data_IF_039377277973
#
_entry.id   IF_039377277973
#
_cell.length_a   1.000
_cell.length_b   1.000
_cell.length_c   1.000
_cell.angle_alpha   90.00
_cell.angle_beta   90.00
_cell.angle_gamma   90.00
#
_symmetry.space_group_name_H-M   'P 1'
#
loop_
_entity.id
_entity.type
_entity.pdbx_description
1 polymer ?
#
# COMPACT_ATOMS: atom_id res chain seq x y z
N UNK A 1 -6.04 0.58 29.84
CA UNK A 1 -5.15 0.17 29.28
C UNK A 1 -5.02 0.92 27.81
N UNK A 2 -4.05 2.08 27.14
CA UNK A 2 -4.57 2.44 25.67
C UNK A 2 -4.24 1.15 24.84
N UNK A 3 -5.18 1.25 23.92
CA UNK A 3 -4.83 0.20 22.33
C UNK A 3 -3.81 0.57 21.68
N UNK A 4 -3.04 -0.41 21.03
CA UNK A 4 -2.05 0.18 20.16
C UNK A 4 -2.72 1.22 19.20
N UNK A 5 -2.22 2.32 18.80
CA UNK A 5 -2.36 2.45 17.54
C UNK A 5 -1.90 1.95 15.91
N UNK A 6 -2.98 1.57 15.36
CA UNK A 6 -2.50 0.79 14.42
C UNK A 6 -2.33 1.58 12.81
N UNK A 7 -1.30 1.23 12.40
CA UNK A 7 -0.53 2.04 11.09
C UNK A 7 -0.60 1.26 9.77
N UNK A 8 -1.61 1.77 8.91
CA UNK A 8 -1.43 1.15 7.68
C UNK A 8 -0.23 1.39 6.89
N UNK A 9 0.40 0.43 6.34
CA UNK A 9 1.52 0.67 4.95
C UNK A 9 1.27 0.29 3.86
N UNK A 10 0.55 1.42 3.11
CA UNK A 10 0.88 0.85 1.59
C UNK A 10 2.46 0.51 0.84
N UNK A 11 2.64 -0.76 0.34
CA UNK A 11 3.97 -1.29 0.43
C UNK A 11 4.01 -1.52 -0.69
N UNK A 12 5.16 -0.63 -1.49
CA UNK A 12 6.12 -0.70 -2.78
C UNK A 12 7.11 -1.58 -2.67
N UNK A 13 7.77 -1.75 -3.79
CA UNK A 13 8.86 -2.20 -3.89
C UNK A 13 10.17 -1.30 -3.03
N UNK A 14 11.09 -2.31 -3.06
CA UNK A 14 12.43 -1.37 -2.41
C UNK A 14 12.49 -1.85 -0.96
N UNK A 15 13.49 -1.48 -0.27
CA UNK A 15 13.69 -1.38 0.94
C UNK A 15 13.30 -0.39 1.64
N UNK A 16 12.37 0.45 1.30
CA UNK A 16 12.02 1.90 2.07
C UNK A 16 10.83 1.11 3.26
N UNK A 17 10.04 0.02 2.53
CA UNK A 17 8.61 -0.13 3.36
C UNK A 17 9.03 -0.58 4.49
N UNK A 18 10.33 -1.61 4.46
CA UNK A 18 10.72 -2.59 5.58
C UNK A 18 11.45 -1.52 6.52
N UNK A 19 12.29 -0.55 6.12
CA UNK A 19 12.54 0.55 7.12
C UNK A 19 11.66 1.43 7.64
N UNK A 20 10.65 1.67 6.95
CA UNK A 20 9.20 2.23 7.88
C UNK A 20 9.02 1.66 8.91
N UNK A 21 7.84 0.48 8.24
CA UNK A 21 7.61 -0.67 9.20
C UNK A 21 8.47 -0.53 10.75
N UNK A 22 9.85 -0.86 10.29
CA UNK A 22 10.57 -0.96 11.59
C UNK A 22 10.46 -0.20 12.62
N UNK A 23 10.72 0.77 12.11
CA UNK A 23 10.59 2.48 12.58
C UNK A 23 9.38 2.15 13.35
N UNK A 24 8.17 2.21 12.55
CA UNK A 24 6.87 2.38 13.12
C UNK A 24 6.51 1.74 14.55
N UNK A 25 7.12 0.51 14.15
CA UNK A 25 7.30 -0.50 15.27
C UNK A 25 7.90 -0.03 16.88
N UNK A 26 9.26 0.15 16.12
CA UNK A 26 10.02 1.05 17.46
C UNK A 26 8.93 2.05 17.87
N UNK A 27 8.32 2.69 17.32
CA UNK A 27 7.60 3.59 18.10
C UNK A 27 5.82 3.74 18.73
N UNK A 28 5.98 2.31 18.68
CA UNK A 28 4.92 1.64 19.36
C UNK A 28 3.22 1.46 18.86
N UNK A 29 3.67 1.82 17.32
CA UNK A 29 2.41 1.37 16.33
C UNK A 29 2.53 -0.35 16.05
N UNK A 30 0.94 -0.62 16.02
CA UNK A 30 0.88 -2.27 15.62
C UNK A 30 0.61 -1.65 13.81
N UNK A 31 1.96 -2.58 12.97
CA UNK A 31 1.43 -2.11 11.28
C UNK A 31 0.68 -3.06 10.52
N UNK A 32 -0.50 -2.65 9.89
CA UNK A 32 -0.83 -3.60 8.77
C UNK A 32 -0.54 -3.13 7.55
N UNK A 33 0.21 -4.31 6.75
CA UNK A 33 0.64 -3.61 5.79
C UNK A 33 -0.04 -4.04 4.64
N UNK A 34 -0.24 -3.44 3.14
CA UNK A 34 -0.82 -3.84 2.20
C UNK A 34 0.57 -3.92 0.90
N UNK A 35 0.56 -5.49 0.91
CA UNK A 35 1.48 -5.79 0.27
C UNK A 35 1.15 -5.91 -1.47
N UNK A 36 2.03 -5.50 -2.73
CA UNK A 36 1.69 -5.95 -3.95
C UNK A 36 2.71 -7.13 -4.42
N UNK A 37 1.56 -7.91 -5.03
CA UNK A 37 2.20 -8.97 -5.45
C UNK A 37 3.14 -8.65 -7.36
N UNK A 38 4.29 -9.06 -7.28
CA UNK A 38 5.36 -8.56 -7.63
C UNK A 38 6.04 -7.83 -7.51
N UNK A 39 6.08 -6.76 -6.81
CA UNK A 39 6.46 -5.16 -6.27
C UNK A 39 7.07 -5.72 -4.64
N UNK A 40 6.28 -5.72 -3.87
CA UNK A 40 7.21 -5.68 -2.25
C UNK A 40 7.87 -6.51 -2.14
N UNK A 41 8.54 -6.56 -1.54
CA UNK A 41 9.53 -7.36 -0.86
C UNK A 41 9.12 -8.54 0.02
N UNK A 42 9.00 -9.75 0.00
CA UNK A 42 8.65 -10.77 0.74
C UNK A 42 9.04 -10.76 1.94
N UNK A 43 9.69 -10.13 2.58
CA UNK A 43 10.31 -9.75 3.77
C UNK A 43 9.29 -8.87 4.91
N UNK A 44 8.44 -8.38 3.83
CA UNK A 44 7.36 -7.40 4.45
C UNK A 44 6.71 -8.60 5.82
N UNK A 45 6.69 -9.86 5.40
CA UNK A 45 5.86 -10.95 6.00
C UNK A 45 6.45 -10.89 7.49
N UNK A 46 7.91 -10.81 7.91
CA UNK A 46 8.63 -11.21 9.01
C UNK A 46 8.22 -9.70 9.58
N UNK A 47 8.21 -8.64 8.64
CA UNK A 47 8.62 -7.29 9.44
C UNK A 47 7.49 -6.57 10.10
N UNK A 48 6.17 -6.88 9.41
CA UNK A 48 4.60 -6.06 9.67
C UNK A 48 4.46 -7.08 10.65
N UNK A 49 3.30 -6.51 11.25
CA UNK A 49 2.29 -7.51 12.29
C UNK A 49 1.14 -8.18 11.26
N UNK A 50 0.81 -7.63 10.37
CA UNK A 50 0.06 -8.35 9.97
C UNK A 50 0.15 -7.70 7.72
N UNK A 51 0.09 -9.08 7.36
CA UNK A 51 0.15 -8.69 6.08
C UNK A 51 -0.88 -8.85 4.98
N UNK A 52 -1.15 -8.26 4.11
CA UNK A 52 -2.35 -8.38 3.09
C UNK A 52 -1.80 -8.59 1.79
N UNK A 53 -1.67 -9.73 0.79
CA UNK A 53 -1.02 -9.46 -0.39
C UNK A 53 -2.35 -8.72 -1.45
N UNK A 54 -2.01 -8.06 -2.47
CA UNK A 54 -3.37 -7.71 -3.51
C UNK A 54 -2.51 -7.59 -4.82
N UNK A 55 -2.83 -7.58 -5.59
CA UNK A 55 -2.66 -6.70 -7.33
C UNK A 55 -2.63 -5.21 -6.87
N UNK A 56 -1.54 -4.75 -7.99
CA UNK A 56 -1.80 -3.61 -7.96
C UNK A 56 -2.87 -3.03 -8.85
N UNK A 57 -3.52 -1.95 -8.22
CA UNK A 57 -4.60 -1.48 -8.56
C UNK A 57 -5.87 -1.88 -7.73
N UNK A 58 -6.18 -2.78 -7.17
CA UNK A 58 -6.89 -3.09 -6.23
C UNK A 58 -7.34 -1.95 -4.95
N UNK A 59 -7.78 -1.00 -5.46
CA UNK A 59 -7.60 0.35 -4.45
C UNK A 59 -8.71 -0.41 -3.33
N UNK A 60 -10.16 -0.54 -4.06
CA UNK A 60 -10.85 -1.29 -2.80
C UNK A 60 -10.74 -1.83 -1.95
N UNK A 61 -9.98 -3.23 -2.48
CA UNK A 61 -10.11 -3.85 -1.36
C UNK A 61 -8.69 -4.15 -0.81
N UNK A 62 -7.87 -2.92 -0.98
CA UNK A 62 -6.79 -2.28 -0.01
C UNK A 62 -7.91 -1.73 1.02
N UNK A 63 -8.49 -0.56 0.53
CA UNK A 63 -9.36 0.25 1.80
C UNK A 63 -10.13 -0.83 2.60
N UNK A 64 -10.92 -1.81 1.98
CA UNK A 64 -11.51 -2.43 2.77
C UNK A 64 -10.67 -3.33 4.14
N UNK A 65 -9.41 -3.82 3.63
CA UNK A 65 -8.43 -4.53 4.45
C UNK A 65 -7.87 -3.44 5.34
N UNK A 66 -8.10 -2.14 5.64
CA UNK A 66 -7.60 -1.39 6.07
C UNK A 66 -8.35 -0.64 7.52
N UNK A 67 -10.01 -0.86 6.43
CA UNK A 67 -11.39 -0.54 7.59
C UNK A 67 -11.48 -1.52 8.09
N UNK A 68 -11.06 -2.48 7.87
CA UNK A 68 -11.38 -3.71 8.91
C UNK A 68 -10.13 -4.09 9.91
N UNK A 69 -9.41 -3.81 9.59
CA UNK A 69 -7.95 -3.73 10.77
C UNK A 69 -8.01 -2.43 11.50
N UNK A 70 -9.11 -1.26 11.07
CA UNK A 70 -9.58 -0.48 11.94
C UNK A 70 -7.97 0.49 12.17
N UNK A 71 -7.25 0.90 11.40
CA UNK A 71 -6.17 1.29 11.13
C UNK A 71 -6.62 3.02 11.25
N UNK A 72 -5.75 3.79 11.73
CA UNK A 72 -6.18 5.15 12.25
C UNK A 72 -5.21 5.98 11.21
N UNK A 73 -4.33 5.58 10.62
CA UNK A 73 -4.17 6.63 9.66
C UNK A 73 -2.87 5.23 7.90
N UNK A 74 -2.45 5.98 6.94
CA UNK A 74 -2.44 5.02 6.36
C UNK A 74 -1.31 5.75 5.32
N UNK A 75 -0.03 5.35 4.94
CA UNK A 75 1.16 5.96 4.30
C UNK A 75 1.82 4.99 3.21
N UNK A 76 2.16 5.48 2.35
CA UNK A 76 2.64 4.99 1.33
C UNK A 76 4.18 4.98 1.46
N UNK A 77 5.13 3.78 1.18
CA UNK A 77 5.97 3.52 1.08
C UNK A 77 6.83 2.32 -0.15
N UNK A 78 8.11 3.55 -0.69
CA UNK A 78 8.09 2.36 -2.19
C UNK A 78 7.69 3.20 -3.35
N UNK A 79 7.53 2.53 -4.18
CA UNK A 79 6.95 2.68 -5.29
C UNK A 79 6.27 1.53 -5.97
N UNK A 80 5.70 1.67 -7.41
CA UNK A 80 5.86 0.60 -8.12
C UNK A 80 5.86 0.73 -9.55
N UNK A 81 7.46 0.06 -9.83
CA UNK A 81 8.20 -0.18 -11.03
C UNK A 81 7.44 -0.12 -12.31
N UNK A 82 6.24 -1.26 -12.40
CA UNK A 82 5.29 -1.32 -13.83
C UNK A 82 4.58 -1.62 -13.56
N UNK A 83 3.30 -1.08 -14.33
CA UNK A 83 2.33 -1.32 -13.83
C UNK A 83 1.85 -2.08 -15.06
N UNK A 84 1.59 -3.45 -15.15
CA UNK A 84 1.41 -4.34 -16.52
C UNK A 84 0.15 -4.72 -16.66
N UNK A 85 -0.70 -3.90 -17.56
CA UNK A 85 -1.88 -4.88 -18.05
C UNK A 85 -2.24 -6.37 -18.03
N UNK A 86 -0.94 -7.22 -18.34
CA UNK A 86 -1.29 -8.37 -17.90
C UNK A 86 -0.18 -9.01 -16.74
N UNK A 87 -1.06 -9.80 -16.00
CA UNK A 87 -0.16 -10.64 -14.54
C UNK A 87 -0.12 -9.91 -13.44
N UNK A 88 0.62 -8.57 -13.42
CA UNK A 88 0.50 -8.15 -11.94
C UNK A 88 -0.51 -6.72 -11.37
N UNK A 89 -0.89 -6.37 -12.54
CA UNK A 89 -1.89 -5.07 -12.83
C UNK A 89 -3.27 -5.70 -12.57
N UNK A 90 -4.24 -5.69 -11.75
CA UNK A 90 -5.54 -6.10 -11.71
C UNK A 90 -6.51 -4.84 -11.03
N UNK A 91 -6.57 -3.75 -11.74
CA UNK A 91 -7.26 -2.91 -11.05
C UNK A 91 -8.98 -3.46 -10.28
N UNK A 92 -9.40 -3.22 -9.31
CA UNK A 92 -10.96 -3.34 -8.79
C UNK A 92 -11.70 -1.67 -9.00
N UNK A 93 -12.96 -1.99 -8.93
CA UNK A 93 -13.82 -0.23 -9.60
C UNK A 93 -13.18 0.79 -9.09
N UNK A 94 -12.54 0.63 -7.70
CA UNK A 94 -11.90 1.79 -7.61
C UNK A 94 -10.71 2.27 -8.05
N UNK A 95 -9.82 1.14 -8.29
CA UNK A 95 -8.48 1.45 -8.99
C UNK A 95 -9.02 1.86 -10.58
N UNK A 96 -9.81 1.32 -11.07
CA UNK A 96 -9.98 1.50 -12.52
C UNK A 96 -10.61 3.01 -12.44
N UNK A 97 -11.45 3.64 -11.88
CA UNK A 97 -12.00 4.66 -11.58
C UNK A 97 -10.51 6.30 -11.47
N UNK A 98 -10.10 5.69 -10.21
CA UNK A 98 -8.52 6.09 -9.93
C UNK A 98 -8.01 6.60 -11.25
N UNK A 99 -7.34 5.53 -11.70
CA UNK A 99 -6.57 5.64 -12.94
C UNK A 99 -7.67 6.49 -14.19
N UNK A 100 -8.81 6.29 -14.34
CA UNK A 100 -9.49 7.61 -15.00
C UNK A 100 -9.06 8.55 -14.53
N UNK A 101 -9.18 9.16 -13.70
CA UNK A 101 -9.02 10.60 -13.08
C UNK A 101 -7.53 10.73 -13.65
N UNK A 102 -6.88 10.08 -13.22
CA UNK A 102 -5.13 10.36 -13.17
C UNK A 102 -5.20 10.96 -14.79
N UNK A 103 -5.62 9.79 -16.11
CA UNK A 103 -5.19 9.90 -17.17
C UNK A 103 -6.48 11.42 -17.46
N UNK A 104 -7.39 12.12 -17.10
CA UNK A 104 -7.81 12.95 -17.02
C UNK A 104 -6.82 14.07 -17.02
N UNK A 105 -6.08 13.98 -16.02
CA UNK A 105 -5.58 15.00 -15.52
C UNK A 105 -3.78 14.71 -15.44
N UNK A 106 -3.58 14.07 -16.41
CA UNK A 106 -2.05 13.71 -16.57
C UNK A 106 -1.13 14.65 -17.22
N UNK A 107 -1.82 15.85 -17.52
CA UNK A 107 -0.90 17.02 -17.56
C UNK A 107 -0.64 17.78 -16.16
N UNK A 108 -1.65 17.78 -15.55
CA UNK A 108 -1.30 18.17 -13.97
C UNK A 108 -0.32 17.19 -13.39
N UNK A 109 -0.47 15.48 -13.39
CA UNK A 109 -0.15 14.71 -12.43
C UNK A 109 1.04 14.57 -12.66
N UNK A 110 1.63 14.40 -14.18
CA UNK A 110 2.89 14.02 -14.76
C UNK A 110 3.71 15.06 -14.59
N UNK A 111 3.28 16.32 -15.25
CA UNK A 111 4.24 17.63 -14.85
C UNK A 111 4.76 18.48 -13.64
N UNK A 112 3.82 17.52 -12.54
CA UNK A 112 4.26 17.42 -11.09
C UNK A 112 4.93 16.45 -10.06
N UNK A 113 4.65 15.67 -10.60
CA UNK A 113 5.74 13.91 -10.63
C UNK A 113 7.19 14.03 -10.78
#
# INVERSE_FOLDING_TARGET
MESLKKLGVIAGNGNFPLILVDEAKRAGYEVIAVAHRGETDPAIESAADRVSWIYVGQLGKMIRIFQRAGVSAAVMAGGIRKVKLFGNFRPDLRGARFLAKIRSREDDALLRG
#
